data_IF_133896757566
#
_entry.id   IF_133896757566
#
_cell.length_a   1.000
_cell.length_b   1.000
_cell.length_c   1.000
_cell.angle_alpha   90.00
_cell.angle_beta   90.00
_cell.angle_gamma   90.00
#
_symmetry.space_group_name_H-M   'P 1'
#
loop_
_entity.id
_entity.type
_entity.pdbx_description
1 polymer ?
#
# COMPACT_ATOMS: atom_id res chain seq x y z
N UNK A 1 -4.09 22.93 8.36
CA UNK A 1 -3.30 21.33 7.95
C UNK A 1 -3.14 21.60 6.44
N UNK A 2 -3.98 22.06 5.74
CA UNK A 2 -3.77 22.37 3.85
C UNK A 2 -1.61 22.64 3.44
N UNK A 3 -1.24 23.94 4.16
CA UNK A 3 0.18 23.95 4.18
C UNK A 3 0.90 23.13 4.76
N UNK A 4 0.24 22.28 5.40
CA UNK A 4 1.69 20.44 5.91
C UNK A 4 1.19 19.55 5.19
N UNK A 5 -0.20 19.66 4.47
CA UNK A 5 -0.01 18.33 3.55
C UNK A 5 1.03 18.78 2.09
N UNK A 6 0.53 19.85 1.64
CA UNK A 6 0.99 20.58 0.38
C UNK A 6 2.37 20.64 0.57
N UNK A 7 3.77 20.70 2.06
CA UNK A 7 4.82 20.79 2.04
C UNK A 7 5.34 19.39 2.09
N UNK A 8 4.73 17.93 2.69
CA UNK A 8 5.28 16.59 3.02
C UNK A 8 4.95 15.99 1.32
N UNK A 9 3.92 16.82 0.59
CA UNK A 9 3.82 16.04 -1.06
C UNK A 9 4.66 17.01 -2.12
N UNK A 10 5.69 17.94 -1.47
CA UNK A 10 6.74 17.85 -2.88
C UNK A 10 7.93 17.51 -2.25
N UNK A 11 8.08 16.63 -1.33
CA UNK A 11 9.03 16.16 -1.15
C UNK A 11 9.84 15.01 -1.83
N UNK A 12 10.85 14.96 -1.86
CA UNK A 12 11.44 13.50 -2.61
C UNK A 12 11.64 12.86 -1.71
N UNK A 13 10.94 11.62 -1.84
CA UNK A 13 11.13 10.41 -0.84
C UNK A 13 12.29 9.36 -1.26
N UNK A 14 13.17 8.96 0.05
CA UNK A 14 14.12 8.19 -0.02
C UNK A 14 13.77 6.80 -0.23
N UNK A 15 14.96 5.85 -0.95
CA UNK A 15 14.66 4.32 -1.04
C UNK A 15 14.39 3.65 0.08
N UNK A 16 13.87 3.24 0.58
CA UNK A 16 14.34 2.10 1.90
C UNK A 16 15.19 0.69 1.38
N UNK A 17 16.42 0.46 1.98
CA UNK A 17 17.45 -0.52 1.34
C UNK A 17 16.37 -1.79 2.24
N UNK A 18 16.47 -2.82 1.34
CA UNK A 18 15.42 -4.02 1.27
C UNK A 18 16.54 -5.12 0.87
N UNK A 19 17.02 -5.28 2.13
CA UNK A 19 18.07 -6.90 2.06
C UNK A 19 16.43 -8.70 2.10
N UNK A 20 16.26 -8.23 0.77
CA UNK A 20 14.91 -8.74 0.51
C UNK A 20 15.25 -10.19 -0.60
N UNK A 21 13.99 -11.36 -0.02
CA UNK A 21 14.22 -12.19 -0.89
C UNK A 21 13.64 -12.16 -2.32
N UNK A 22 14.29 -12.29 -3.38
CA UNK A 22 13.41 -12.38 -4.50
C UNK A 22 11.87 -13.47 -4.61
N UNK A 23 11.97 -14.40 -3.67
CA UNK A 23 10.31 -15.47 -3.67
C UNK A 23 9.29 -14.40 -3.36
N UNK A 24 9.56 -13.96 -2.38
CA UNK A 24 8.68 -12.87 -1.48
C UNK A 24 8.69 -11.61 -2.77
N UNK A 25 9.20 -10.48 -3.16
CA UNK A 25 8.93 -9.86 -3.66
C UNK A 25 7.96 -10.35 -5.08
N UNK A 26 8.34 -11.45 -5.61
CA UNK A 26 7.44 -11.70 -6.72
C UNK A 26 6.09 -12.05 -6.23
N UNK A 27 5.94 -12.77 -5.14
CA UNK A 27 4.70 -13.17 -4.39
C UNK A 27 3.89 -11.78 -4.25
N UNK A 28 4.78 -10.44 -4.01
CA UNK A 28 3.96 -9.70 -3.14
C UNK A 28 3.50 -8.87 -4.39
N UNK A 29 4.15 -9.22 -5.73
CA UNK A 29 3.90 -8.03 -7.15
C UNK A 29 2.43 -8.93 -7.48
N UNK A 30 2.46 -10.29 -7.55
CA UNK A 30 1.45 -11.25 -8.52
C UNK A 30 0.19 -10.54 -7.28
N UNK A 31 0.40 -10.41 -6.14
CA UNK A 31 -1.21 -10.25 -5.43
C UNK A 31 -1.23 -8.52 -5.60
N UNK A 32 -0.72 -7.90 -5.68
CA UNK A 32 -0.58 -6.85 -6.22
C UNK A 32 -1.55 -5.94 -6.86
N UNK A 33 -1.26 -7.32 -8.11
CA UNK A 33 -1.41 -6.95 -9.47
C UNK A 33 -3.05 -7.78 -9.69
N UNK A 34 -3.12 -9.02 -9.25
CA UNK A 34 -3.97 -9.87 -9.57
C UNK A 34 -4.98 -10.10 -8.43
N UNK A 35 -4.54 -9.90 -7.16
CA UNK A 35 -5.71 -9.97 -6.11
C UNK A 35 -5.42 -11.92 -5.60
N UNK A 36 -6.19 -12.35 -4.88
CA UNK A 36 -6.36 -13.49 -4.64
C UNK A 36 -8.16 -13.95 -4.59
N UNK A 37 -8.44 -13.99 -5.75
CA UNK A 37 -9.82 -14.46 -5.89
C UNK A 37 -10.02 -15.86 -4.83
N UNK A 38 -9.62 -16.45 -4.22
CA UNK A 38 -10.15 -17.96 -3.42
C UNK A 38 -10.60 -17.36 -2.32
N UNK A 39 -9.20 -16.35 -1.61
CA UNK A 39 -9.38 -15.13 -0.36
C UNK A 39 -10.32 -14.01 -0.52
N UNK A 40 -11.24 -13.82 -1.83
CA UNK A 40 -11.72 -12.28 -1.78
C UNK A 40 -11.19 -11.26 -1.89
N UNK A 41 -9.76 -11.37 -2.47
CA UNK A 41 -8.98 -10.05 -2.12
C UNK A 41 -8.86 -9.41 -3.68
N UNK A 42 -9.42 -8.23 -3.68
CA UNK A 42 -9.40 -7.85 -5.38
C UNK A 42 -8.10 -7.20 -5.82
N UNK A 43 -7.76 -7.14 -7.00
CA UNK A 43 -6.33 -6.76 -7.60
C UNK A 43 -6.32 -5.04 -6.54
N UNK A 44 -4.88 -4.75 -5.85
CA UNK A 44 -5.20 -3.87 -5.18
C UNK A 44 -4.32 -2.76 -6.31
N UNK A 45 -3.97 -2.83 -7.54
CA UNK A 45 -3.23 -1.39 -8.62
C UNK A 45 -4.79 -1.28 -8.95
N UNK A 46 -6.12 -1.56 -8.58
CA UNK A 46 -7.34 -1.47 -9.32
C UNK A 46 -8.00 0.07 -8.29
N UNK A 47 -7.25 0.33 -7.34
CA UNK A 47 -7.04 2.01 -6.34
C UNK A 47 -5.60 2.22 -6.30
N UNK A 48 -4.82 1.54 -5.71
CA UNK A 48 -3.39 2.19 -6.11
C UNK A 48 -2.20 2.32 -6.94
N UNK A 49 -3.14 2.26 -7.94
CA UNK A 49 -2.37 2.40 -9.57
C UNK A 49 -1.20 0.94 -9.64
N UNK A 50 -0.92 0.69 -10.83
CA UNK A 50 -0.03 -0.39 -11.07
C UNK A 50 1.24 -0.41 -10.80
N UNK A 51 1.83 0.61 -10.66
CA UNK A 51 2.86 1.12 -10.14
C UNK A 51 3.22 1.18 -8.62
N UNK A 52 1.92 1.53 -8.15
CA UNK A 52 1.44 1.67 -6.43
C UNK A 52 1.36 2.85 -6.03
N UNK A 53 1.61 4.18 -6.81
CA UNK A 53 2.31 5.47 -6.98
C UNK A 53 0.88 6.19 -6.73
N UNK A 54 -0.49 5.42 -7.11
CA UNK A 54 -1.76 6.17 -7.01
C UNK A 54 -2.31 6.33 -8.74
N UNK A 55 -3.70 6.52 -8.79
CA UNK A 55 -3.70 6.96 -10.14
C UNK A 55 -3.42 8.25 -10.56
N UNK A 56 -2.67 8.33 -12.03
CA UNK A 56 -2.77 9.64 -12.61
C UNK A 56 -3.69 10.96 -12.29
N UNK A 57 -5.12 10.47 -12.13
CA UNK A 57 -5.99 11.55 -11.51
C UNK A 57 -5.84 11.60 -10.01
N UNK A 58 -5.17 12.32 -9.44
CA UNK A 58 -5.33 12.98 -8.01
C UNK A 58 -6.38 13.91 -7.81
N UNK A 59 -7.63 14.12 -8.49
CA UNK A 59 -8.66 14.99 -8.59
C UNK A 59 -9.90 13.63 -7.68
N UNK A 60 -10.70 14.66 -6.88
CA UNK A 60 -12.34 14.19 -6.39
C UNK A 60 -11.90 12.93 -5.30
N UNK A 61 -12.90 11.87 -5.80
CA UNK A 61 -12.28 10.60 -4.81
C UNK A 61 -11.11 9.42 -4.91
N UNK A 62 -10.61 9.87 -6.07
CA UNK A 62 -9.33 8.95 -6.09
C UNK A 62 -8.24 9.60 -5.62
N UNK A 63 -8.32 10.87 -5.21
CA UNK A 63 -7.16 11.82 -4.78
C UNK A 63 -7.09 11.22 -3.18
N UNK A 64 -8.08 10.43 -2.71
CA UNK A 64 -8.17 9.54 -1.37
C UNK A 64 -7.13 8.46 -1.03
N UNK A 65 -6.96 7.86 -2.28
CA UNK A 65 -5.72 6.80 -1.99
C UNK A 65 -4.66 7.11 -2.13
N UNK A 66 -3.79 6.30 -1.27
CA UNK A 66 -2.46 6.90 -0.48
C UNK A 66 -1.57 6.26 -1.84
N UNK A 67 -0.10 6.72 -2.23
CA UNK A 67 0.75 6.17 -2.38
C UNK A 67 1.25 4.64 -1.59
N UNK A 68 1.77 3.89 -2.01
CA UNK A 68 2.04 2.95 -1.03
C UNK A 68 3.78 2.67 -1.58
N UNK A 69 3.61 2.54 -3.01
CA UNK A 69 5.57 2.18 -3.61
C UNK A 69 6.00 3.28 -2.92
N UNK A 70 7.77 2.48 -2.57
CA UNK A 70 8.81 3.21 -1.77
C UNK A 70 8.36 3.19 -0.71
N UNK A 71 7.06 2.70 0.41
CA UNK A 71 6.87 3.36 1.78
C UNK A 71 7.90 2.20 2.53
N UNK A 72 8.44 2.21 3.84
CA UNK A 72 8.82 1.37 4.99
C UNK A 72 8.02 0.32 5.04
N UNK A 73 8.72 -1.03 4.97
CA UNK A 73 8.14 -2.34 4.90
C UNK A 73 7.44 -2.45 6.52
N UNK A 74 8.03 -2.16 7.60
CA UNK A 74 7.60 -2.10 8.82
C UNK A 74 6.08 -1.62 8.91
N UNK A 75 6.31 -0.38 8.66
CA UNK A 75 5.14 0.59 8.32
C UNK A 75 3.79 0.19 8.19
N UNK A 76 4.02 -0.77 6.79
CA UNK A 76 3.35 -1.56 5.59
C UNK A 76 2.33 -2.65 6.61
N UNK A 77 3.59 -3.65 6.85
CA UNK A 77 2.67 -4.45 7.86
C UNK A 77 2.12 -3.97 9.26
N UNK A 78 2.51 -2.94 9.96
CA UNK A 78 1.74 -2.25 11.13
C UNK A 78 0.22 -1.74 10.30
N UNK A 79 0.04 -1.03 9.25
CA UNK A 79 -1.12 -0.54 8.67
C UNK A 79 -1.55 -1.84 8.42
N UNK A 80 -1.72 -3.17 7.47
CA UNK A 80 -1.99 -3.51 7.11
C UNK A 80 -2.77 -4.95 8.51
N UNK A 81 -2.26 -5.02 9.34
CA UNK A 81 -2.32 -5.71 10.77
C UNK A 81 -3.06 -4.41 11.45
N UNK A 82 -3.49 -2.90 11.44
CA UNK A 82 -4.01 -2.63 11.77
C UNK A 82 -5.33 -2.49 11.43
N UNK A 83 -5.44 -2.37 9.78
CA UNK A 83 -7.35 -2.42 9.59
C UNK A 83 -7.85 -4.26 9.42
N UNK A 84 -6.60 -4.81 9.73
CA UNK A 84 -7.08 -6.34 10.18
C UNK A 84 -7.78 -6.69 11.51
N UNK A 85 -7.10 -6.30 12.34
CA UNK A 85 -7.35 -5.86 13.78
C UNK A 85 -8.39 -5.60 14.16
N UNK A 86 -9.39 -4.66 13.58
CA UNK A 86 -10.37 -3.40 14.01
C UNK A 86 -9.98 -2.48 14.71
N UNK A 87 -8.38 -1.83 14.78
CA UNK A 87 -8.11 -1.02 15.49
C UNK A 87 -9.18 0.19 15.41
N UNK A 88 -8.81 1.25 16.27
CA UNK A 88 -9.94 2.62 16.14
C UNK A 88 -9.18 3.04 14.30
N UNK A 89 -10.40 3.17 13.56
CA UNK A 89 -10.15 3.89 11.96
C UNK A 89 -10.06 5.23 12.60
N UNK A 90 -8.99 5.31 11.54
CA UNK A 90 -8.54 6.72 11.73
C UNK A 90 -9.18 8.00 10.85
N UNK A 91 -9.72 6.76 9.91
CA UNK A 91 -10.42 7.88 9.09
C UNK A 91 -11.71 7.13 8.39
N UNK A 92 -12.86 8.07 8.24
CA UNK A 92 -14.40 7.09 7.31
C UNK A 92 -14.13 6.86 6.08
N UNK A 93 -13.01 5.89 5.41
CA UNK A 93 -12.48 5.94 4.84
C UNK A 93 -12.00 4.03 5.06
N UNK A 94 -11.63 4.03 5.81
CA UNK A 94 -10.45 2.83 6.39
C UNK A 94 -11.50 1.48 6.35
N UNK A 95 -12.40 1.57 6.46
CA UNK A 95 -13.62 0.41 6.12
C UNK A 95 -13.32 0.06 4.78
N UNK A 96 -12.77 0.05 3.92
CA UNK A 96 -12.28 -0.24 2.50
C UNK A 96 -11.19 -0.92 2.81
N UNK A 97 -10.38 -0.87 3.35
CA UNK A 97 -9.14 -1.43 3.54
C UNK A 97 -9.24 -2.80 4.60
N UNK A 98 -10.23 -3.01 5.55
CA UNK A 98 -10.82 -3.65 6.65
C UNK A 98 -10.88 -4.94 5.82
N UNK A 99 -12.06 -5.03 4.53
CA UNK A 99 -12.69 -6.39 4.34
C UNK A 99 -11.07 -7.05 2.90
N UNK A 100 -10.35 -5.88 2.60
CA UNK A 100 -8.92 -6.44 2.03
C UNK A 100 -8.03 -7.05 3.34
N UNK A 101 -7.80 -6.32 4.39
CA UNK A 101 -7.01 -6.83 4.96
C UNK A 101 -7.40 -8.15 5.64
N UNK A 102 -8.37 -8.23 6.20
CA UNK A 102 -9.35 -9.78 6.74
C UNK A 102 -8.73 -10.54 5.86
N UNK A 103 -8.77 -10.58 4.42
CA UNK A 103 -8.64 -11.59 3.38
C UNK A 103 -6.89 -12.15 3.61
N UNK A 104 -6.26 -10.98 3.97
CA UNK A 104 -4.56 -11.80 3.89
C UNK A 104 -4.21 -12.26 5.12
N UNK A 105 -3.33 -13.09 5.47
CA UNK A 105 -3.20 -13.81 6.23
C UNK A 105 -1.48 -13.07 6.16
N UNK A 106 -0.97 -13.49 7.17
CA UNK A 106 0.76 -12.78 8.02
C UNK A 106 1.36 -12.99 6.51
N UNK A 107 1.77 -13.66 5.73
CA UNK A 107 2.63 -14.30 4.87
C UNK A 107 2.80 -13.20 3.97
N UNK A 108 1.14 -12.85 3.37
CA UNK A 108 0.90 -12.15 2.28
C UNK A 108 0.84 -10.48 2.83
N UNK A 109 0.49 -10.29 4.13
CA UNK A 109 1.01 -8.89 4.67
C UNK A 109 2.77 -8.67 4.51
N UNK A 110 3.20 -9.44 4.66
CA UNK A 110 4.52 -9.72 4.81
C UNK A 110 5.53 -9.27 3.44
N UNK A 111 5.20 -10.24 2.35
CA UNK A 111 5.32 -10.31 0.61
C UNK A 111 4.83 -8.96 0.20
N UNK A 112 3.79 -8.38 0.54
CA UNK A 112 3.23 -7.20 -0.07
C UNK A 112 4.40 -5.86 0.84
N UNK A 113 4.52 -6.19 1.92
CA UNK A 113 5.41 -4.91 2.83
C UNK A 113 6.74 -4.48 1.58
N UNK A 114 7.15 -5.88 2.04
CA UNK A 114 8.43 -6.22 1.28
C UNK A 114 8.88 -5.77 -0.64
N UNK A 115 7.96 -6.33 -1.24
CA UNK A 115 7.48 -5.84 -2.20
C UNK A 115 7.56 -3.96 -3.12
N UNK A 116 6.21 -3.90 -2.22
CA UNK A 116 5.83 -1.90 -2.23
C UNK A 116 6.91 -1.56 -1.40
N UNK A 117 8.29 -1.56 -0.69
CA UNK A 117 9.16 -1.04 -0.39
C UNK A 117 10.57 -1.30 -1.15
N UNK A 118 10.01 -2.26 -1.51
CA UNK A 118 11.57 -2.63 -2.97
C UNK A 118 11.23 -1.31 -4.28
N UNK A 119 9.70 -1.33 -4.14
CA UNK A 119 9.83 -0.12 -5.18
C UNK A 119 10.46 1.09 -4.97
N UNK A 120 10.77 1.57 -6.43
CA UNK A 120 11.40 3.23 -6.44
C UNK A 120 10.24 4.56 -5.62
N UNK A 121 11.17 5.00 -4.62
CA UNK A 121 10.51 6.01 -4.09
C UNK A 121 9.38 6.95 -5.18
N UNK A 122 8.99 7.77 -4.63
CA UNK A 122 7.79 8.68 -5.51
C UNK A 122 8.78 9.74 -5.84
N UNK A 123 8.85 9.85 -6.99
CA UNK A 123 9.23 11.19 -7.57
C UNK A 123 8.61 11.90 -7.98
N UNK A 124 8.82 13.33 -8.58
CA UNK A 124 7.81 14.64 -8.06
C UNK A 124 7.04 14.05 -9.86
#
# INVERSE_FOLDING_TARGET
>A
MRNLAAHFAAQTSTPSPSGTSMQAVSHGEQLFLDGDRERGVPPCQGRHGADARAPAYAGGRYAAYPRLGGRHAPYLVARLRGYRSDQPQYGSNDFVMHGVAHALGDESIQAFATWLASLPPAEK
#
